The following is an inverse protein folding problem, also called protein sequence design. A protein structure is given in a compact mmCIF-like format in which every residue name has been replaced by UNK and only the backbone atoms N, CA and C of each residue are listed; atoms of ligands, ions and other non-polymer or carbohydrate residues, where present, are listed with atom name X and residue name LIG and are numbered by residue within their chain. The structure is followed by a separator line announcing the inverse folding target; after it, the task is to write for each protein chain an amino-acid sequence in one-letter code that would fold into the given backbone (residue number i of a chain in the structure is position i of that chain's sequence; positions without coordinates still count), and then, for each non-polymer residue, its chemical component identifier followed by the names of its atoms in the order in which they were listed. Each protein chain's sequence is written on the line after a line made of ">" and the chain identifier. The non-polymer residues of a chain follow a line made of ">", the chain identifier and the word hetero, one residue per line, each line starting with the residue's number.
data_IF_064657564166
#
_entry.id   IF_064657564166
#
_cell.length_a   1.000
_cell.length_b   1.000
_cell.length_c   1.000
_cell.angle_alpha   90.00
_cell.angle_beta   90.00
_cell.angle_gamma   90.00
#
_symmetry.space_group_name_H-M   'P 1'
#
loop_
_entity.id
_entity.type
_entity.pdbx_description
1 polymer ?
#
# COMPACT_ATOMS: atom_id res chain seq x y z
N UNK A 1 0.06 1.17 -9.50
CA UNK A 1 0.33 -0.28 -9.78
C UNK A 1 0.79 -0.82 -10.78
N UNK A 2 2.49 -1.41 -10.47
CA UNK A 2 3.22 -1.87 -11.73
C UNK A 2 2.42 -3.36 -11.66
N UNK A 3 1.83 -3.09 -13.43
CA UNK A 3 1.31 -4.49 -13.75
C UNK A 3 2.37 -5.75 -14.72
N UNK A 4 3.09 -6.06 -13.52
CA UNK A 4 4.06 -6.45 -14.49
C UNK A 4 4.03 -8.02 -13.95
N UNK A 5 3.06 -8.63 -13.25
CA UNK A 5 2.70 -9.55 -12.21
C UNK A 5 1.50 -9.70 -13.13
N UNK A 6 0.30 -9.25 -13.71
CA UNK A 6 -0.93 -9.74 -13.53
C UNK A 6 -1.24 -10.63 -15.09
N UNK A 7 -0.79 -10.57 -16.02
CA UNK A 7 -0.83 -11.28 -16.60
C UNK A 7 -0.07 -13.03 -17.08
N UNK A 8 0.50 -12.83 -16.17
CA UNK A 8 1.69 -14.32 -16.09
C UNK A 8 1.37 -14.96 -14.84
N UNK A 9 1.61 -14.34 -13.12
CA UNK A 9 1.44 -14.66 -11.99
C UNK A 9 0.18 -14.93 -11.40
N UNK A 10 -0.56 -13.76 -12.11
CA UNK A 10 -1.50 -12.85 -11.23
C UNK A 10 -1.50 -12.26 -9.96
N UNK A 11 -2.59 -12.57 -8.94
CA UNK A 11 -2.43 -12.00 -7.53
C UNK A 11 -0.71 -12.73 -6.92
N UNK A 12 -0.16 -12.03 -6.58
CA UNK A 12 1.19 -12.05 -5.78
C UNK A 12 1.27 -12.02 -4.58
N UNK A 13 1.88 -12.83 -3.21
CA UNK A 13 1.89 -12.61 -2.09
C UNK A 13 2.99 -13.11 -1.96
N UNK A 14 4.10 -12.64 -0.53
CA UNK A 14 5.08 -12.66 0.21
C UNK A 14 5.49 -12.77 1.42
N UNK A 15 5.71 -14.19 2.20
CA UNK A 15 5.34 -13.93 3.12
C UNK A 15 6.72 -14.04 3.82
N UNK A 16 7.22 -14.29 4.96
CA UNK A 16 8.62 -15.14 5.87
C UNK A 16 8.31 -15.80 6.49
N UNK A 17 8.60 -17.18 6.05
CA UNK A 17 8.43 -18.31 6.97
C UNK A 17 9.89 -18.80 7.35
N UNK A 18 9.79 -19.78 8.58
CA UNK A 18 10.96 -20.61 8.80
C UNK A 18 10.24 -22.29 7.49
N UNK A 19 11.40 -22.37 7.05
CA UNK A 19 11.23 -23.95 6.65
C UNK A 19 12.45 -24.65 6.93
N UNK A 20 11.80 -25.76 6.42
CA UNK A 20 13.05 -27.20 6.58
C UNK A 20 13.77 -27.17 5.33
N UNK A 21 15.10 -26.59 5.10
CA UNK A 21 16.16 -27.06 4.21
C UNK A 21 15.87 -28.34 3.26
N UNK A 22 15.66 -29.32 3.90
CA UNK A 22 15.41 -30.36 3.09
C UNK A 22 14.26 -30.49 2.47
N UNK A 23 13.10 -29.85 2.71
CA UNK A 23 12.26 -29.55 2.32
C UNK A 23 12.33 -28.46 0.75
N UNK A 24 13.25 -28.06 0.26
CA UNK A 24 13.69 -27.12 -1.06
C UNK A 24 14.10 -27.92 -1.63
N UNK A 25 13.47 -27.85 -2.81
CA UNK A 25 14.05 -28.23 -4.51
C UNK A 25 14.72 -26.65 -4.89
N UNK A 26 15.61 -26.99 -5.85
CA UNK A 26 16.45 -26.07 -6.80
C UNK A 26 16.11 -26.54 -8.24
N UNK A 27 16.19 -25.67 -9.16
CA UNK A 27 16.76 -25.94 -10.90
C UNK A 27 18.60 -26.10 -10.79
N UNK A 28 18.94 -25.25 -10.37
CA UNK A 28 19.98 -25.97 -9.96
C UNK A 28 20.64 -26.97 -9.37
N UNK A 29 21.67 -28.18 -9.85
CA UNK A 29 22.27 -28.80 -9.21
C UNK A 29 23.83 -28.52 -8.69
N UNK A 30 24.44 -27.41 -9.68
CA UNK A 30 25.95 -27.36 -9.30
C UNK A 30 26.22 -25.51 -8.44
N UNK A 31 26.49 -25.80 -7.66
CA UNK A 31 27.22 -24.35 -7.36
C UNK A 31 27.98 -23.57 -6.90
N UNK A 32 28.72 -22.72 -6.96
CA UNK A 32 29.67 -21.56 -7.48
C UNK A 32 30.67 -21.83 -5.79
N UNK A 33 31.94 -22.90 -5.79
CA UNK A 33 32.29 -22.78 -4.71
C UNK A 33 32.40 -21.47 -3.55
N UNK A 34 33.04 -20.36 -4.35
CA UNK A 34 33.37 -19.28 -3.75
C UNK A 34 32.30 -18.64 -3.04
N UNK A 35 31.07 -19.16 -3.78
CA UNK A 35 30.22 -18.03 -3.39
C UNK A 35 28.86 -18.86 -1.87
N UNK A 36 29.24 -20.44 -2.02
CA UNK A 36 29.07 -21.29 -1.19
C UNK A 36 29.78 -21.00 -0.07
N UNK A 37 30.82 -20.88 -0.12
CA UNK A 37 32.12 -20.13 1.61
C UNK A 37 31.51 -18.88 1.75
N UNK A 38 31.44 -18.03 0.69
CA UNK A 38 30.33 -16.86 1.59
C UNK A 38 29.24 -17.30 2.18
N UNK A 39 28.40 -18.01 1.69
CA UNK A 39 26.87 -18.13 2.29
C UNK A 39 27.42 -18.85 3.36
N UNK A 40 28.72 -19.73 4.02
CA UNK A 40 29.03 -20.63 5.18
C UNK A 40 29.48 -19.20 5.68
N UNK A 41 30.26 -18.42 5.36
CA UNK A 41 30.43 -17.53 6.25
C UNK A 41 29.23 -16.54 6.95
N UNK A 42 28.27 -15.93 6.11
CA UNK A 42 27.11 -15.23 6.18
C UNK A 42 26.52 -16.14 7.14
N UNK A 43 26.66 -17.85 7.57
CA UNK A 43 25.37 -18.17 8.54
C UNK A 43 26.41 -18.16 9.33
N UNK A 44 27.49 -18.44 9.44
CA UNK A 44 28.27 -18.27 10.67
C UNK A 44 27.50 -16.67 11.36
N UNK A 45 27.82 -15.64 10.91
CA UNK A 45 27.60 -14.75 11.67
C UNK A 45 25.63 -14.35 11.93
N UNK A 46 25.32 -15.17 11.57
CA UNK A 46 23.72 -15.08 12.25
C UNK A 46 24.03 -16.24 13.29
N UNK A 47 24.65 -17.17 13.53
CA UNK A 47 24.42 -17.96 14.61
C UNK A 47 25.62 -17.51 15.91
N UNK A 48 26.68 -16.26 15.20
CA UNK A 48 27.51 -15.72 16.14
C UNK A 48 26.77 -14.70 16.98
N UNK A 49 25.61 -14.04 16.17
CA UNK A 49 24.81 -13.50 16.86
C UNK A 49 23.53 -13.16 17.32
N UNK A 50 23.38 -14.78 17.32
CA UNK A 50 21.90 -15.01 18.23
C UNK A 50 20.62 -15.49 18.03
N UNK A 51 20.73 -14.92 16.25
CA UNK A 51 19.29 -14.56 15.50
C UNK A 51 19.58 -15.64 14.49
N UNK A 52 18.36 -16.24 14.13
CA UNK A 52 17.35 -17.23 13.66
C UNK A 52 17.93 -17.25 12.32
N UNK A 53 18.77 -18.37 11.56
CA UNK A 53 19.20 -18.82 10.29
C UNK A 53 18.44 -17.90 9.48
N UNK A 54 18.99 -16.27 8.36
CA UNK A 54 18.74 -15.88 8.02
C UNK A 54 17.54 -15.26 8.03
N UNK A 55 16.68 -14.70 9.57
CA UNK A 55 15.97 -14.44 9.58
C UNK A 55 16.45 -12.59 8.88
N UNK A 56 15.48 -11.58 8.69
CA UNK A 56 15.60 -10.39 8.28
C UNK A 56 16.29 -9.74 9.02
N UNK A 57 17.76 -8.87 8.88
CA UNK A 57 18.36 -7.93 9.74
C UNK A 57 18.70 -6.67 8.78
N UNK A 58 18.38 -6.21 9.30
CA UNK A 58 18.90 -4.58 9.05
C UNK A 58 20.03 -4.37 9.26
N UNK A 59 21.28 -4.01 8.48
CA UNK A 59 22.39 -3.85 8.85
C UNK A 59 22.92 -2.42 9.39
N UNK A 60 23.47 -2.22 9.93
CA UNK A 60 23.47 -0.67 10.55
C UNK A 60 24.89 0.12 9.56
N UNK A 61 24.59 0.93 8.52
CA UNK A 61 25.46 1.48 7.88
C UNK A 61 25.51 3.00 7.67
N UNK A 62 26.69 3.81 7.93
CA UNK A 62 26.21 5.24 7.64
C UNK A 62 25.66 5.52 6.46
N UNK A 63 25.63 5.05 5.28
CA UNK A 63 24.92 5.34 4.35
C UNK A 63 23.48 4.89 4.06
N UNK A 64 22.98 4.18 4.72
CA UNK A 64 21.77 3.96 5.05
C UNK A 64 21.99 2.77 5.29
N UNK A 65 20.97 1.48 5.83
CA UNK A 65 20.92 0.15 6.57
C UNK A 65 20.62 -0.36 5.38
N UNK A 66 21.79 -1.34 5.04
CA UNK A 66 21.41 -2.67 4.21
C UNK A 66 20.48 -4.10 4.77
N UNK A 67 19.30 -4.00 4.19
CA UNK A 67 18.57 -4.76 4.61
C UNK A 67 19.03 -6.45 4.14
N UNK A 68 19.14 -7.55 4.52
CA UNK A 68 19.78 -8.79 4.60
C UNK A 68 18.59 -9.80 4.83
N UNK A 69 18.33 -10.72 3.41
CA UNK A 69 16.80 -11.34 3.20
C UNK A 69 17.83 -12.34 3.62
N UNK A 70 16.25 -13.93 3.60
CA UNK A 70 16.77 -15.03 3.53
C UNK A 70 16.89 -15.21 2.09
N UNK A 71 16.85 -16.49 1.94
CA UNK A 71 16.23 -16.64 0.08
C UNK A 71 15.19 -16.54 -0.41
N UNK A 72 14.76 -17.01 -1.51
CA UNK A 72 13.76 -16.51 -1.67
C UNK A 72 13.06 -17.96 -2.69
N UNK A 73 12.20 -18.10 -2.19
CA UNK A 73 11.22 -19.60 -2.53
C UNK A 73 9.73 -19.53 -2.95
N UNK A 74 9.36 -20.43 -4.02
CA UNK A 74 8.28 -20.35 -4.34
C UNK A 74 7.46 -21.39 -3.70
N UNK A 75 5.92 -21.11 -3.57
CA UNK A 75 5.56 -22.67 -3.01
C UNK A 75 4.81 -23.00 -4.02
N UNK A 76 5.55 -23.66 -4.73
CA UNK A 76 4.89 -24.47 -6.07
C UNK A 76 4.05 -25.93 -5.96
N UNK A 77 3.03 -26.31 -6.68
CA UNK A 77 2.67 -27.76 -6.21
C UNK A 77 3.64 -29.23 -6.52
N UNK A 78 4.74 -28.85 -7.35
CA UNK A 78 5.90 -29.54 -7.40
C UNK A 78 6.91 -29.49 -5.72
N UNK A 79 6.48 -28.84 -4.50
CA UNK A 79 6.99 -28.48 -3.66
C UNK A 79 8.12 -27.30 -3.98
N UNK A 80 8.74 -26.87 -2.62
CA UNK A 80 9.06 -25.72 -2.40
C UNK A 80 10.35 -25.31 -3.35
N UNK A 81 10.37 -24.05 -3.98
CA UNK A 81 11.57 -24.34 -5.19
C UNK A 81 12.15 -22.99 -4.63
N UNK A 82 13.40 -23.21 -4.16
CA UNK A 82 14.69 -21.66 -5.03
C UNK A 82 14.57 -20.96 -5.92
N UNK A 83 13.87 -19.57 -5.55
CA UNK A 83 14.30 -18.94 -7.06
C UNK A 83 15.71 -18.40 -6.96
N UNK A 84 15.69 -17.66 -5.54
CA UNK A 84 17.22 -17.03 -5.13
C UNK A 84 17.66 -17.63 -3.97
N UNK A 85 18.70 -17.33 -3.87
CA UNK A 85 20.11 -18.08 -2.56
C UNK A 85 20.29 -19.14 -2.08
N UNK A 86 20.15 -20.74 -3.76
CA UNK A 86 20.66 -21.62 -3.30
C UNK A 86 21.75 -22.07 -2.57
N UNK A 87 22.47 -21.09 -2.56
CA UNK A 87 24.35 -21.29 -1.70
C UNK A 87 23.85 -21.08 -0.30
N UNK A 88 22.87 -19.81 0.24
CA UNK A 88 22.78 -20.11 1.37
C UNK A 88 21.45 -21.05 2.09
N UNK A 89 21.19 -21.29 1.65
CA UNK A 89 19.87 -22.62 1.60
C UNK A 89 20.93 -24.02 1.63
N UNK A 90 22.02 -24.00 0.83
CA UNK A 90 22.50 -25.07 0.87
C UNK A 90 23.57 -25.47 2.31
N UNK A 91 24.12 -24.12 2.75
CA UNK A 91 25.17 -23.69 3.81
C UNK A 91 24.33 -24.10 4.60
N UNK A 92 23.04 -23.74 4.84
CA UNK A 92 22.22 -23.77 6.26
C UNK A 92 21.69 -25.87 6.26
N UNK A 93 22.00 -26.54 5.24
CA UNK A 93 21.45 -27.86 5.18
C UNK A 93 22.79 -28.22 5.49
N UNK A 94 23.88 -28.40 4.75
CA UNK A 94 25.00 -28.98 5.46
C UNK A 94 25.77 -28.88 6.70
N UNK A 95 25.11 -27.32 7.27
CA UNK A 95 25.00 -27.17 8.56
C UNK A 95 24.44 -27.88 9.32
N UNK A 96 23.05 -29.00 9.15
CA UNK A 96 22.44 -29.87 9.81
C UNK A 96 21.32 -28.93 10.16
N UNK A 97 21.28 -27.81 9.58
CA UNK A 97 19.84 -26.68 10.52
C UNK A 97 18.61 -27.62 9.51
N UNK A 98 17.97 -27.21 11.03
CA UNK A 98 16.38 -28.14 10.89
C UNK A 98 15.82 -26.69 10.08
N UNK A 99 15.74 -25.61 10.10
CA UNK A 99 14.86 -24.60 10.41
C UNK A 99 15.99 -23.37 9.52
N UNK A 100 15.39 -22.78 8.33
CA UNK A 100 15.66 -21.46 7.95
C UNK A 100 14.51 -20.56 7.74
N UNK A 101 14.96 -18.92 7.92
CA UNK A 101 13.94 -18.04 7.40
C UNK A 101 14.00 -17.80 6.13
N UNK A 102 12.98 -18.24 5.06
CA UNK A 102 12.85 -17.88 3.18
C UNK A 102 11.82 -16.96 3.47
N UNK A 103 11.47 -16.19 2.62
CA UNK A 103 10.75 -14.97 1.55
C UNK A 103 9.98 -16.58 0.86
N UNK A 104 8.74 -16.55 1.22
CA UNK A 104 7.76 -17.49 0.65
C UNK A 104 6.75 -16.55 -0.37
N UNK A 105 7.02 -16.61 -2.00
CA UNK A 105 6.07 -16.40 -3.13
C UNK A 105 5.05 -16.99 -3.06
N UNK A 106 4.09 -16.87 -2.90
CA UNK A 106 2.63 -17.55 -3.55
C UNK A 106 1.91 -16.81 -4.37
N UNK A 107 1.65 -17.55 -5.85
CA UNK A 107 0.94 -16.99 -6.82
C UNK A 107 -0.09 -17.67 -7.22
N UNK A 108 -1.15 -16.80 -7.78
CA UNK A 108 -2.59 -17.13 -8.46
C UNK A 108 -2.27 -18.12 -9.63
N UNK A 109 -1.01 -17.65 -10.59
CA UNK A 109 -1.55 -18.47 -11.69
C UNK A 109 0.63 -19.23 -11.46
N UNK A 110 0.61 -20.36 -11.44
CA UNK A 110 1.62 -21.14 -11.42
C UNK A 110 2.35 -21.75 -12.33
N UNK A 111 3.25 -20.99 -13.26
CA UNK A 111 3.62 -21.47 -14.07
C UNK A 111 5.01 -22.93 -13.97
N UNK A 112 5.19 -23.53 -14.66
CA UNK A 112 6.18 -24.65 -14.33
C UNK A 112 7.76 -24.02 -14.41
N UNK A 113 8.40 -24.47 -13.70
CA UNK A 113 9.80 -24.50 -13.54
C UNK A 113 10.20 -24.28 -14.32
N UNK A 114 11.98 -23.37 -14.77
CA UNK A 114 12.32 -23.49 -15.70
C UNK A 114 13.70 -24.64 -16.28
N UNK A 115 13.15 -25.91 -15.02
CA UNK A 115 13.81 -26.73 -15.48
C UNK A 115 13.34 -28.06 -14.89
N UNK A 116 13.93 -29.03 -14.50
CA UNK A 116 13.95 -30.24 -13.85
C UNK A 116 14.17 -29.71 -12.25
N UNK A 117 13.53 -29.90 -11.23
CA UNK A 117 13.53 -30.13 -9.28
C UNK A 117 14.48 -31.19 -8.74
N UNK A 118 15.66 -30.16 -8.62
CA UNK A 118 16.58 -31.33 -8.04
C UNK A 118 16.52 -30.89 -6.70
N UNK A 119 16.19 -31.99 -5.31
CA UNK A 119 16.10 -31.82 -3.95
C UNK A 119 17.40 -31.25 -3.57
N UNK A 120 17.80 -29.64 -2.50
CA UNK A 120 19.02 -29.32 -2.01
C UNK A 120 19.73 -30.18 -1.40
N UNK A 121 19.58 -31.34 -1.12
CA UNK A 121 20.38 -32.56 -0.62
C UNK A 121 21.00 -32.90 -1.81
N UNK A 122 20.90 -33.18 -3.08
CA UNK A 122 21.39 -33.44 -4.33
C UNK A 122 22.04 -32.57 -4.93
N UNK A 123 22.24 -31.23 -4.37
CA UNK A 123 22.81 -30.06 -4.91
C UNK A 123 24.24 -29.90 -4.79
N UNK A 124 25.54 -30.15 -5.15
CA UNK A 124 26.78 -30.24 -5.00
C UNK A 124 27.60 -29.05 -5.08
N UNK A 125 28.56 -28.81 -4.34
CA UNK A 125 29.63 -27.59 -5.15
C UNK A 125 30.43 -27.92 -6.26
N UNK A 126 30.78 -27.11 -7.33
CA UNK A 126 31.25 -27.43 -8.32
C UNK A 126 32.98 -27.63 -7.53
N UNK A 127 33.26 -28.14 -7.94
CA UNK A 127 34.85 -28.86 -8.15
C UNK A 127 36.06 -28.03 -8.96
N UNK A 128 35.07 -27.06 -10.29
CA UNK A 128 36.33 -26.46 -11.26
C UNK A 128 36.16 -24.97 -10.65
N UNK A 129 37.32 -24.38 -10.65
CA UNK A 129 37.48 -22.96 -10.02
C UNK A 129 36.48 -21.99 -11.21
N UNK A 130 36.14 -22.24 -11.86
CA UNK A 130 35.73 -21.16 -12.93
C UNK A 130 34.24 -21.37 -13.58
N UNK A 131 33.56 -21.82 -12.84
CA UNK A 131 32.18 -22.07 -13.01
C UNK A 131 31.11 -20.33 -12.74
N UNK A 132 31.76 -19.76 -13.40
CA UNK A 132 31.17 -18.19 -13.21
C UNK A 132 29.54 -18.01 -14.54
N UNK A 133 29.27 -18.82 -14.97
CA UNK A 133 27.93 -19.50 -15.65
C UNK A 133 27.49 -20.30 -14.82
N UNK A 134 26.36 -20.11 -14.73
CA UNK A 134 25.31 -20.83 -14.28
C UNK A 134 24.97 -21.57 -15.13
N UNK A 135 24.93 -22.77 -15.47
CA UNK A 135 24.72 -23.77 -16.28
C UNK A 135 23.48 -23.69 -16.62
N UNK A 136 22.59 -23.13 -16.89
CA UNK A 136 21.04 -23.35 -17.66
C UNK A 136 20.77 -23.94 -18.24
N UNK A 137 21.55 -25.24 -18.38
CA UNK A 137 21.11 -25.94 -19.58
C UNK A 137 20.13 -26.80 -19.68
N UNK A 138 19.20 -26.07 -20.74
CA UNK A 138 17.85 -26.64 -20.82
C UNK A 138 16.45 -25.77 -20.36
N UNK A 139 17.03 -24.36 -19.73
CA UNK A 139 15.83 -23.43 -19.49
C UNK A 139 15.37 -22.65 -20.55
N UNK A 140 14.03 -22.51 -21.00
CA UNK A 140 13.48 -21.77 -21.39
C UNK A 140 13.14 -20.88 -21.08
N UNK A 141 13.78 -19.69 -21.68
CA UNK A 141 13.72 -18.28 -21.15
C UNK A 141 12.70 -17.78 -20.21
N UNK A 142 11.21 -18.06 -20.97
CA UNK A 142 10.57 -17.76 -20.61
C UNK A 142 9.62 -18.23 -19.92
N UNK A 143 10.43 -18.88 -18.86
CA UNK A 143 10.26 -19.99 -17.47
C UNK A 143 11.14 -19.06 -16.37
N UNK A 144 11.88 -18.12 -16.69
CA UNK A 144 12.56 -17.55 -15.66
C UNK A 144 11.74 -16.34 -14.89
N UNK A 145 11.90 -16.60 -13.53
CA UNK A 145 11.21 -15.28 -12.41
C UNK A 145 11.76 -14.18 -12.15
N UNK A 146 11.59 -12.82 -12.38
CA UNK A 146 11.89 -11.63 -12.00
C UNK A 146 12.59 -11.74 -10.93
N UNK A 147 13.38 -12.09 -10.34
CA UNK A 147 13.87 -12.85 -9.02
C UNK A 147 14.08 -11.40 -8.32
N UNK A 148 14.93 -10.37 -9.59
CA UNK A 148 15.37 -9.19 -8.45
C UNK A 148 14.40 -8.45 -8.22
N UNK A 149 13.62 -7.89 -9.22
CA UNK A 149 12.24 -7.04 -8.47
C UNK A 149 11.35 -7.46 -7.64
N UNK A 150 11.17 -8.97 -7.32
CA UNK A 150 10.43 -9.68 -6.08
C UNK A 150 11.52 -9.22 -5.14
N UNK A 151 12.82 -9.20 -5.12
CA UNK A 151 13.40 -8.76 -3.53
C UNK A 151 13.39 -7.53 -3.50
N UNK A 152 13.76 -6.34 -4.63
CA UNK A 152 13.47 -5.27 -4.21
C UNK A 152 12.06 -4.44 -3.55
N UNK A 153 10.97 -5.37 -4.35
CA UNK A 153 9.53 -5.19 -3.57
C UNK A 153 9.79 -5.87 -2.30
N UNK A 154 9.60 -6.88 -2.06
CA UNK A 154 9.64 -7.90 -0.82
C UNK A 154 10.76 -6.77 0.28
N UNK A 155 11.76 -5.88 -0.28
CA UNK A 155 12.66 -5.22 0.65
C UNK A 155 11.69 -4.36 1.16
N UNK A 156 11.36 -3.08 0.04
CA UNK A 156 10.73 -1.91 0.67
C UNK A 156 9.64 -2.17 1.23
N UNK A 157 8.75 -3.60 1.70
CA UNK A 157 7.75 -3.71 2.06
C UNK A 157 8.62 -3.91 3.76
N UNK A 158 9.46 -4.93 3.66
CA UNK A 158 9.70 -5.42 5.00
C UNK A 158 10.93 -4.12 5.63
N UNK A 159 11.69 -3.12 5.08
CA UNK A 159 12.17 -2.21 5.67
C UNK A 159 11.14 -0.96 6.11
N UNK A 160 9.94 -0.85 5.44
CA UNK A 160 8.79 -0.74 6.32
C UNK A 160 8.27 -0.78 7.22
N UNK A 161 7.79 -2.18 6.84
CA UNK A 161 7.58 -3.41 7.93
C UNK A 161 8.41 -3.06 9.57
N UNK A 162 9.80 -3.23 9.39
CA UNK A 162 11.01 -2.81 10.10
C UNK A 162 10.73 -1.56 10.69
N UNK A 163 10.56 -0.90 10.16
CA UNK A 163 10.78 1.09 10.50
C UNK A 163 9.50 1.43 11.14
N UNK A 164 8.31 0.34 11.10
CA UNK A 164 7.16 0.56 11.69
C UNK A 164 7.33 -0.24 13.51
N UNK A 165 7.85 -1.06 13.28
CA UNK A 165 8.20 -2.17 14.26
C UNK A 165 8.63 -1.10 15.50
N UNK A 166 10.06 -0.88 14.54
CA UNK A 166 11.24 0.40 15.42
C UNK A 166 10.56 1.70 15.87
N UNK A 167 9.29 2.24 15.24
CA UNK A 167 8.32 2.84 15.38
C UNK A 167 7.07 3.04 16.40
N UNK A 168 7.40 2.00 16.67
CA UNK A 168 5.50 1.27 17.16
C UNK A 168 6.25 1.81 18.87
N UNK A 169 7.29 1.52 18.83
CA UNK A 169 7.72 1.84 21.11
C UNK A 169 7.45 3.51 21.10
N UNK A 170 7.12 4.46 20.04
CA UNK A 170 7.40 5.83 20.52
C UNK A 170 5.75 6.57 20.04
N UNK A 171 5.07 6.24 19.37
CA UNK A 171 3.72 6.93 18.54
C UNK A 171 2.33 5.56 18.32
N UNK A 172 1.37 5.75 19.03
CA UNK A 172 0.07 5.91 18.44
C UNK A 172 -0.01 6.64 17.20
N UNK A 173 0.13 5.93 15.77
CA UNK A 173 -0.58 6.40 14.46
C UNK A 173 -1.65 6.52 14.71
N UNK A 174 -1.85 8.45 15.42
CA UNK A 174 -3.71 8.28 15.68
C UNK A 174 -3.95 9.12 13.98
N UNK A 175 -5.17 8.55 13.35
CA UNK A 175 -6.30 9.50 12.34
C UNK A 175 -6.41 10.65 12.99
N UNK A 176 -6.66 11.85 12.36
CA UNK A 176 -7.12 12.99 12.40
C UNK A 176 -8.06 13.33 11.41
N UNK A 177 -9.20 14.21 11.92
CA UNK A 177 -10.31 14.57 11.18
C UNK A 177 -10.91 16.01 11.80
N UNK A 178 -10.82 17.15 11.27
CA UNK A 178 -11.07 18.44 11.49
C UNK A 178 -12.26 19.40 10.01
N UNK A 179 -12.64 19.98 11.06
CA UNK A 179 -13.23 20.95 10.07
C UNK A 179 -12.60 23.10 10.28
N UNK A 180 -13.61 23.99 10.17
CA UNK A 180 -12.61 24.81 9.92
C UNK A 180 -12.53 25.11 11.93
N UNK A 181 -14.21 24.73 12.46
CA UNK A 181 -14.03 25.36 13.37
C UNK A 181 -13.56 24.41 14.57
N UNK A 182 -12.73 23.20 14.13
CA UNK A 182 -12.62 22.33 15.14
C UNK A 182 -10.88 22.96 15.87
N UNK A 183 -11.10 22.20 17.41
CA UNK A 183 -9.65 23.29 18.29
C UNK A 183 -8.46 22.68 17.72
N UNK A 184 -8.44 21.68 16.92
CA UNK A 184 -7.11 20.66 16.42
C UNK A 184 -6.75 22.07 15.53
N UNK A 185 -6.88 22.86 14.96
CA UNK A 185 -6.76 23.73 14.36
C UNK A 185 -5.36 24.47 14.55
N UNK A 186 -5.25 24.73 15.62
CA UNK A 186 -3.99 25.22 16.66
C UNK A 186 -3.25 24.07 17.44
N UNK A 187 -3.27 23.18 16.93
CA UNK A 187 -2.50 21.78 17.35
C UNK A 187 -1.12 21.87 16.09
N UNK A 188 -0.32 21.48 16.92
CA UNK A 188 1.31 21.49 15.60
C UNK A 188 1.49 20.12 15.21
N UNK A 189 1.83 20.16 13.89
CA UNK A 189 2.42 18.44 13.57
C UNK A 189 3.75 18.33 14.32
N UNK A 190 3.85 17.19 14.45
CA UNK A 190 4.95 16.88 14.48
C UNK A 190 5.56 15.85 13.52
N UNK A 191 6.90 16.26 13.70
CA UNK A 191 7.94 15.66 12.44
C UNK A 191 7.33 14.56 11.60
N UNK A 192 6.34 12.87 12.54
CA UNK A 192 6.23 12.41 11.72
C UNK A 192 4.86 11.98 11.46
N UNK A 193 4.21 12.82 11.71
CA UNK A 193 2.47 13.16 10.98
C UNK A 193 3.02 14.30 9.66
N UNK A 194 4.17 14.67 9.49
CA UNK A 194 4.32 15.66 8.12
C UNK A 194 3.69 14.77 6.76
N UNK A 195 2.78 15.13 5.90
CA UNK A 195 1.85 14.46 4.91
C UNK A 195 3.24 14.47 3.87
N UNK A 196 3.40 13.17 3.44
CA UNK A 196 3.77 12.98 1.93
C UNK A 196 3.05 13.12 0.97
N UNK A 197 1.70 12.92 1.26
CA UNK A 197 0.57 12.64 0.09
C UNK A 197 -0.35 13.50 0.18
N UNK A 198 -0.92 13.70 -0.80
CA UNK A 198 -2.14 15.01 -0.56
C UNK A 198 -3.41 14.28 -1.42
N UNK A 199 -4.32 14.06 -0.94
CA UNK A 199 -5.95 13.78 -1.67
C UNK A 199 -6.89 15.07 -1.69
N UNK A 200 -7.50 15.89 -2.90
CA UNK A 200 -8.24 16.71 -2.87
C UNK A 200 -9.56 15.95 -3.14
N UNK A 201 -10.08 15.37 -2.39
CA UNK A 201 -11.97 14.60 -2.69
C UNK A 201 -12.59 14.99 -2.79
N UNK A 202 -13.94 15.02 -3.76
CA UNK A 202 -14.83 15.51 -3.60
C UNK A 202 -15.65 14.52 -3.57
N UNK A 203 -16.57 14.44 -2.33
CA UNK A 203 -17.78 13.33 -2.10
C UNK A 203 -19.41 14.37 -2.76
N UNK A 204 -19.81 13.25 -3.09
CA UNK A 204 -21.28 13.66 -3.53
C UNK A 204 -22.24 13.33 -2.77
N UNK A 205 -22.78 14.08 -2.54
CA UNK A 205 -24.19 14.09 -1.60
C UNK A 205 -25.30 14.28 -2.19
N UNK A 206 -25.81 12.41 -2.85
CA UNK A 206 -26.97 12.31 -3.84
C UNK A 206 -28.23 12.22 -3.23
N UNK A 207 -29.33 14.03 -3.12
CA UNK A 207 -29.97 13.36 -2.54
C UNK A 207 -31.59 13.17 -3.58
N UNK A 208 -32.76 12.38 -3.10
CA UNK A 208 -33.80 12.35 -3.93
C UNK A 208 -34.87 13.39 -3.59
N UNK A 209 -35.68 13.06 -4.57
CA UNK A 209 -37.34 14.14 -4.50
C UNK A 209 -37.85 13.76 -2.65
N UNK A 210 -37.76 12.75 -2.10
CA UNK A 210 -38.14 12.31 -0.62
C UNK A 210 -37.08 12.72 0.23
N UNK A 211 -36.36 13.85 -0.20
CA UNK A 211 -35.05 14.22 0.67
C UNK A 211 -34.12 13.19 1.43
N UNK A 212 -34.08 11.57 0.73
CA UNK A 212 -33.12 10.82 1.15
C UNK A 212 -31.90 11.07 0.86
N UNK A 213 -30.82 11.11 1.32
CA UNK A 213 -29.59 10.90 1.08
C UNK A 213 -29.11 9.75 0.12
N UNK A 214 -27.94 9.22 -0.50
CA UNK A 214 -27.88 8.14 -1.24
C UNK A 214 -26.10 7.63 -0.45
N UNK A 215 -25.91 6.52 -0.01
CA UNK A 215 -24.76 5.73 0.66
C UNK A 215 -24.68 4.69 -0.70
N UNK A 216 -23.78 4.17 -0.90
CA UNK A 216 -22.80 3.07 -1.51
C UNK A 216 -21.79 2.49 -0.95
N UNK A 217 -22.02 1.72 -1.28
CA UNK A 217 -20.39 0.53 -1.49
C UNK A 217 -20.06 0.13 -2.71
N UNK A 218 -18.90 0.67 -2.97
CA UNK A 218 -18.69 0.85 -4.24
C UNK A 218 -17.41 -0.35 -4.60
N UNK A 219 -17.20 -0.92 -3.55
CA UNK A 219 -16.56 -2.09 -3.59
C UNK A 219 -16.78 -3.59 -2.94
N UNK A 220 -18.14 -3.90 -3.36
CA UNK A 220 -19.04 -4.92 -3.13
C UNK A 220 -17.66 -6.22 -3.16
N UNK A 221 -16.95 -6.74 -3.69
CA UNK A 221 -16.11 -7.66 -4.01
C UNK A 221 -15.05 -7.41 -2.99
N UNK A 222 -14.38 -6.07 -2.47
CA UNK A 222 -13.61 -5.72 -1.98
C UNK A 222 -13.32 -6.08 -0.53
N UNK A 223 -12.53 -5.99 -0.23
CA UNK A 223 -12.18 -5.87 1.90
C UNK A 223 -12.99 -4.86 2.36
N UNK A 224 -13.56 -3.84 1.62
CA UNK A 224 -14.06 -2.78 2.66
C UNK A 224 -15.27 -2.48 2.81
N UNK A 225 -15.69 -3.45 3.25
CA UNK A 225 -17.46 -3.51 3.82
C UNK A 225 -17.99 -2.73 4.57
N UNK A 226 -18.46 -1.19 3.58
CA UNK A 226 -18.05 0.06 4.09
C UNK A 226 -19.13 1.28 3.24
N UNK A 227 -20.17 1.98 3.93
CA UNK A 227 -21.22 2.70 3.44
C UNK A 227 -20.19 3.77 3.30
N UNK A 228 -20.41 4.84 1.64
CA UNK A 228 -19.92 5.45 1.79
C UNK A 228 -20.59 6.70 0.64
N UNK A 229 -20.06 8.05 0.60
CA UNK A 229 -20.30 8.83 -0.25
C UNK A 229 -19.86 8.76 -1.19
N UNK A 230 -20.12 8.39 -2.89
CA UNK A 230 -19.64 8.37 -4.02
C UNK A 230 -18.78 9.16 -4.15
N UNK A 231 -17.50 9.35 -4.15
CA UNK A 231 -16.32 10.07 -4.74
C UNK A 231 -15.30 10.04 -5.51
N UNK A 232 -14.34 11.00 -5.73
CA UNK A 232 -13.29 10.38 -6.42
C UNK A 232 -12.13 12.03 -5.99
N UNK A 233 -10.91 11.84 -6.55
CA UNK A 233 -9.84 12.53 -5.58
C UNK A 233 -8.87 12.11 -6.70
N UNK A 234 -8.37 13.80 -6.29
CA UNK A 234 -7.17 13.96 -7.35
C UNK A 234 -5.83 13.71 -6.02
N UNK A 235 -4.72 12.74 -6.72
CA UNK A 235 -4.24 12.55 -5.29
C UNK A 235 -2.53 12.72 -6.28
N UNK A 236 -1.86 13.67 -5.13
CA UNK A 236 -0.46 14.33 -5.58
C UNK A 236 0.57 14.25 -4.38
N UNK A 237 1.54 13.86 -4.80
CA UNK A 237 2.93 13.59 -4.06
C UNK A 237 3.59 14.97 -3.43
N UNK A 238 4.38 15.06 -2.22
CA UNK A 238 4.99 16.11 -1.67
C UNK A 238 6.01 16.27 -2.79
N UNK A 239 6.88 15.51 -3.42
CA UNK A 239 7.41 15.41 -4.78
C UNK A 239 7.16 16.30 -6.33
N UNK A 240 5.93 15.66 -6.45
CA UNK A 240 5.26 16.36 -7.92
C UNK A 240 4.87 18.07 -7.25
N UNK A 241 4.32 18.37 -5.98
CA UNK A 241 4.01 19.58 -5.47
C UNK A 241 5.25 20.62 -5.76
N UNK A 242 6.73 19.99 -5.25
CA UNK A 242 7.95 20.60 -4.94
C UNK A 242 8.48 20.36 -6.51
N UNK A 243 7.97 19.90 -7.10
CA UNK A 243 8.80 20.36 -8.62
C UNK A 243 7.87 21.10 -9.65
N UNK A 244 6.66 21.45 -9.53
CA UNK A 244 5.78 22.75 -10.09
C UNK A 244 6.38 24.21 -9.54
N UNK A 245 6.40 23.83 -7.79
CA UNK A 245 6.54 25.37 -7.64
C UNK A 245 8.53 25.42 -7.93
N UNK A 246 9.61 25.02 -8.44
CA UNK A 246 10.30 25.56 -8.76
C UNK A 246 10.66 25.83 -10.29
N UNK A 247 9.49 25.15 -11.10
CA UNK A 247 9.11 25.87 -12.75
C UNK A 247 9.07 27.18 -12.63
N UNK A 248 8.11 27.88 -11.58
CA UNK A 248 7.42 29.29 -11.46
C UNK A 248 7.99 30.25 -11.00
N UNK A 249 9.44 30.89 -11.52
CA UNK A 249 10.08 31.91 -10.69
C UNK A 249 9.33 33.64 -10.39
N UNK A 250 7.95 32.88 -10.41
CA UNK A 250 6.88 34.03 -9.42
C UNK A 250 7.23 34.35 -8.09
N UNK A 251 7.81 34.90 -7.65
CA UNK A 251 8.21 35.14 -5.95
C UNK A 251 6.77 34.46 -5.12
N UNK A 252 5.86 33.55 -5.24
CA UNK A 252 4.73 33.13 -4.33
C UNK A 252 6.09 31.78 -4.22
N UNK A 253 5.48 32.13 -2.54
CA UNK A 253 6.10 30.77 -1.32
C UNK A 253 5.41 29.43 -2.14
N UNK A 254 6.00 28.42 -1.79
CA UNK A 254 5.86 26.77 -2.24
C UNK A 254 4.27 26.36 -1.75
N UNK A 255 3.60 25.68 -2.25
CA UNK A 255 1.78 25.69 -2.33
C UNK A 255 1.94 25.27 -1.10
N UNK A 256 2.72 24.36 -0.89
CA UNK A 256 2.58 23.23 0.64
C UNK A 256 4.16 23.27 1.08
N UNK A 257 4.07 24.63 2.03
CA UNK A 257 5.29 24.84 2.81
C UNK A 257 5.11 24.12 4.18
N UNK A 258 4.38 22.77 4.37
CA UNK A 258 4.33 22.41 5.46
C UNK A 258 5.42 21.21 5.33
N UNK A 259 5.82 21.87 7.37
CA UNK A 259 6.47 21.05 7.99
C UNK A 259 6.27 20.92 9.39
N UNK A 260 7.69 20.61 9.87
CA UNK A 260 7.12 20.12 11.43
C UNK A 260 6.95 21.32 12.05
N UNK A 261 6.12 21.38 13.05
CA UNK A 261 5.78 22.59 14.00
C UNK A 261 4.64 23.39 12.99
N UNK A 262 4.38 23.04 11.64
CA UNK A 262 3.13 23.81 11.17
C UNK A 262 1.68 23.49 11.59
N UNK A 263 0.75 23.98 11.88
CA UNK A 263 -0.34 23.85 12.63
C UNK A 263 -1.29 23.02 11.33
N UNK A 264 -2.48 22.53 12.20
CA UNK A 264 -3.37 21.57 10.77
C UNK A 264 -4.17 23.20 10.22
N UNK A 265 -4.44 24.04 10.99
CA UNK A 265 -4.69 25.49 10.12
C UNK A 265 -4.05 25.59 8.66
N UNK A 266 -2.88 25.77 8.97
CA UNK A 266 -1.68 26.02 7.81
C UNK A 266 -1.98 24.54 7.07
N UNK A 267 -1.89 23.80 7.25
CA UNK A 267 -2.41 21.93 6.42
C UNK A 267 -3.47 22.44 5.40
N UNK A 268 -4.60 22.40 5.98
CA UNK A 268 -6.10 23.13 5.88
C UNK A 268 -5.83 24.09 4.68
N UNK A 269 -5.53 25.37 4.65
CA UNK A 269 -5.12 26.30 4.00
C UNK A 269 -4.18 26.36 2.83
N UNK A 270 -3.13 25.18 2.99
CA UNK A 270 -1.99 24.71 1.65
C UNK A 270 -2.96 23.83 0.89
N UNK A 271 -3.60 23.06 1.67
CA UNK A 271 -4.11 21.87 0.93
C UNK A 271 -5.57 23.21 -0.27
N UNK A 272 -6.12 23.54 0.79
CA UNK A 272 -7.10 24.60 -0.03
C UNK A 272 -6.62 25.45 -1.40
N UNK A 273 -5.00 25.94 -1.22
CA UNK A 273 -4.40 26.73 -2.00
C UNK A 273 -4.10 25.61 -3.77
N UNK A 274 -3.57 24.27 -2.61
CA UNK A 274 -2.95 23.05 -3.57
C UNK A 274 -4.41 23.24 -4.57
N UNK A 275 -5.29 22.71 -4.07
CA UNK A 275 -6.86 22.50 -5.17
C UNK A 275 -6.74 23.96 -5.65
N UNK A 276 -6.82 25.26 -5.81
CA UNK A 276 -7.06 25.85 -6.17
C UNK A 276 -5.89 26.53 -7.36
N UNK A 277 -4.87 26.31 -7.51
CA UNK A 277 -3.80 26.20 -8.24
C UNK A 277 -4.11 24.75 -9.23
N UNK A 278 -4.19 23.27 -8.83
CA UNK A 278 -4.56 22.24 -9.16
C UNK A 278 -6.10 22.59 -10.16
N UNK A 279 -6.54 23.47 -10.15
CA UNK A 279 -8.41 23.23 -10.40
C UNK A 279 -9.37 22.38 -11.15
N UNK A 280 -7.90 22.62 -12.95
CA UNK A 280 -8.36 21.67 -13.79
C UNK A 280 -8.52 20.60 -13.97
N UNK A 281 -7.16 20.31 -13.10
CA UNK A 281 -6.83 18.75 -12.62
C UNK A 281 -7.65 18.09 -11.88
N UNK A 282 -8.10 18.68 -10.56
CA UNK A 282 -8.93 18.41 -9.87
C UNK A 282 -10.40 18.37 -10.40
N UNK A 283 -10.79 19.22 -11.18
CA UNK A 283 -12.08 18.85 -11.70
C UNK A 283 -12.17 17.81 -12.93
N UNK A 284 -10.99 17.59 -13.62
CA UNK A 284 -10.91 16.73 -14.36
C UNK A 284 -10.85 14.78 -13.89
N UNK A 285 -9.80 15.27 -12.87
CA UNK A 285 -9.70 13.15 -11.72
C UNK A 285 -11.51 13.31 -11.45
N UNK A 286 -12.41 14.72 -10.64
CA UNK A 286 -13.27 14.20 -10.35
C UNK A 286 -14.47 13.62 -11.58
N UNK A 287 -14.63 14.17 -12.53
CA UNK A 287 -15.56 13.91 -13.56
C UNK A 287 -15.24 12.13 -13.95
N UNK A 288 -13.71 12.19 -13.96
CA UNK A 288 -12.92 10.86 -14.33
C UNK A 288 -13.41 9.73 -13.53
N UNK A 289 -12.95 9.82 -12.24
CA UNK A 289 -13.10 9.23 -11.16
C UNK A 289 -14.72 8.92 -10.53
N UNK A 290 -15.43 9.64 -10.39
CA UNK A 290 -17.41 9.96 -10.05
C UNK A 290 -17.70 8.65 -11.32
N UNK A 291 -17.74 9.14 -12.65
CA UNK A 291 -18.19 8.41 -13.56
C UNK A 291 -17.99 7.09 -13.63
N UNK A 292 -16.91 6.30 -12.81
CA UNK A 292 -16.46 5.15 -12.89
C UNK A 292 -17.02 4.60 -12.01
N UNK A 293 -17.45 4.99 -10.85
CA UNK A 293 -17.85 4.60 -9.48
C UNK A 293 -19.52 4.14 -10.10
N UNK A 294 -20.08 5.34 -10.15
CA UNK A 294 -21.57 5.23 -10.82
C UNK A 294 -22.18 6.02 -12.16
N UNK A 295 -22.36 5.27 -13.05
CA UNK A 295 -21.78 5.67 -14.69
C UNK A 295 -22.91 6.81 -14.99
N UNK A 296 -24.24 6.35 -14.00
CA UNK A 296 -25.77 6.68 -14.28
C UNK A 296 -25.48 8.44 -13.77
N UNK A 297 -24.66 8.80 -12.79
CA UNK A 297 -24.43 9.80 -12.86
C UNK A 297 -23.69 10.86 -14.24
N UNK A 298 -23.39 10.53 -15.10
CA UNK A 298 -22.40 10.76 -16.15
C UNK A 298 -22.76 12.36 -16.84
N UNK A 299 -22.10 13.34 -16.82
CA UNK A 299 -22.19 14.66 -16.73
C UNK A 299 -22.52 15.47 -15.82
N UNK A 300 -22.96 15.13 -14.43
CA UNK A 300 -23.29 15.94 -13.44
C UNK A 300 -22.64 15.65 -11.88
N UNK A 301 -21.45 16.26 -12.61
CA UNK A 301 -20.60 16.42 -11.21
C UNK A 301 -20.88 17.93 -10.81
N UNK A 302 -22.49 18.12 -11.14
CA UNK A 302 -23.35 19.46 -10.52
C UNK A 302 -23.94 19.22 -9.15
N UNK A 303 -23.45 20.98 -8.90
CA UNK A 303 -23.47 20.80 -7.09
C UNK A 303 -23.26 21.76 -6.60
N UNK A 304 -23.46 22.69 -5.81
CA UNK A 304 -22.71 23.63 -4.81
C UNK A 304 -21.99 22.98 -4.06
N UNK A 305 -20.76 23.33 -3.55
CA UNK A 305 -19.51 23.05 -2.39
C UNK A 305 -20.60 23.55 -1.14
N UNK A 306 -20.67 22.27 -0.49
CA UNK A 306 -21.37 23.06 0.99
C UNK A 306 -21.10 22.98 2.16
N UNK A 307 -20.15 22.00 2.23
CA UNK A 307 -19.28 21.44 3.54
C UNK A 307 -17.72 21.14 3.28
N UNK A 308 -16.77 21.75 3.71
CA UNK A 308 -15.45 21.06 3.46
C UNK A 308 -15.00 20.41 5.11
N UNK A 309 -14.37 19.31 5.22
CA UNK A 309 -13.90 18.87 6.12
C UNK A 309 -12.04 18.55 5.61
N UNK A 310 -11.45 18.11 6.82
CA UNK A 310 -9.91 17.38 6.32
C UNK A 310 -9.74 16.28 7.26
N UNK A 311 -8.75 15.33 6.50
CA UNK A 311 -8.41 14.46 7.57
C UNK A 311 -7.14 14.14 7.15
N UNK A 312 -6.23 13.45 8.22
CA UNK A 312 -4.59 13.05 8.23
C UNK A 312 -5.22 11.66 8.60
N UNK A 313 -4.27 10.95 7.88
CA UNK A 313 -4.68 9.36 7.80
C UNK A 313 -3.30 8.74 7.68
N UNK A 314 -3.11 7.81 8.84
CA UNK A 314 -1.86 7.15 8.59
C UNK A 314 -2.08 5.68 7.63
N UNK A 315 -1.43 5.80 6.23
CA UNK A 315 -1.38 4.32 5.28
C UNK A 315 -0.03 3.73 5.70
N UNK A 316 -0.50 2.26 6.56
CA UNK A 316 0.58 1.12 6.87
C UNK A 316 1.47 0.76 5.71
N UNK A 317 0.46 1.09 4.41
CA UNK A 317 1.10 0.44 3.20
C UNK A 317 2.25 1.07 3.06
N UNK A 318 2.57 2.47 3.05
CA UNK A 318 3.15 3.63 2.20
C UNK A 318 3.83 4.28 3.93
N UNK A 319 3.94 3.64 4.75
CA UNK A 319 4.56 4.25 6.03
C UNK A 319 4.59 5.45 6.18
N UNK A 320 3.12 6.11 5.73
CA UNK A 320 3.40 7.52 5.55
C UNK A 320 1.86 8.15 5.91
N UNK A 321 1.69 9.47 6.21
CA UNK A 321 0.42 10.07 6.41
C UNK A 321 0.21 10.53 4.78
N UNK A 322 -1.30 10.59 4.40
CA UNK A 322 -2.07 11.42 3.26
C UNK A 322 -2.87 12.13 3.95
N UNK A 323 -2.54 13.49 3.83
CA UNK A 323 -3.66 14.68 4.40
C UNK A 323 -4.65 15.11 3.22
N UNK A 324 -6.18 15.02 3.30
CA UNK A 324 -7.23 15.13 2.51
C UNK A 324 -7.60 16.26 3.13
N UNK A 325 -8.44 16.78 1.47
CA UNK A 325 -9.43 17.63 1.90
C UNK A 325 -10.55 17.21 1.35
N UNK A 326 -11.90 17.45 1.92
CA UNK A 326 -12.89 16.99 1.13
C UNK A 326 -13.89 18.04 1.04
N UNK A 327 -14.33 17.91 -0.17
CA UNK A 327 -14.73 18.85 -0.42
C UNK A 327 -16.38 18.67 -0.56
N UNK A 328 -17.62 18.64 -0.38
CA UNK A 328 -18.61 17.79 -0.49
C UNK A 328 -19.25 18.96 -1.32
N UNK A 329 -19.79 17.93 -2.35
CA UNK A 329 -21.37 18.55 -3.06
C UNK A 329 -22.25 17.80 -2.79
N UNK A 330 -23.43 19.03 -2.81
CA UNK A 330 -24.69 18.50 -2.81
C UNK A 330 -25.21 18.43 -4.07
N UNK A 331 -26.08 17.09 -4.63
CA UNK A 331 -26.61 17.00 -5.87
C UNK A 331 -27.84 16.56 -5.66
N UNK A 332 -29.02 16.79 -6.59
CA UNK A 332 -30.06 16.22 -6.16
C UNK A 332 -31.02 16.07 -8.09
N UNK A 333 -31.13 14.52 -7.43
CA UNK A 333 -31.62 13.61 -8.88
C UNK A 333 -33.37 13.24 -8.62
N UNK A 334 -34.12 13.31 -9.62
CA UNK A 334 -35.32 12.86 -9.35
C UNK A 334 -35.33 11.56 -9.39
N UNK A 335 -34.84 10.53 -9.86
CA UNK A 335 -34.26 9.46 -9.74
C UNK A 335 -32.89 9.16 -10.19
N UNK A 336 -32.25 7.57 -9.75
CA UNK A 336 -31.51 6.58 -9.71
C UNK A 336 -31.14 5.36 -9.80
N UNK A 337 -30.74 4.71 -11.31
CA UNK A 337 -30.92 3.45 -11.05
C UNK A 337 -29.14 3.04 -10.92
N UNK A 338 -28.77 2.36 -10.08
CA UNK A 338 -27.19 1.55 -9.60
C UNK A 338 -27.36 0.06 -9.57
N UNK A 339 -26.43 -0.39 -10.55
CA UNK A 339 -26.25 -1.79 -10.37
C UNK A 339 -25.20 -1.86 -9.38
N UNK A 340 -24.79 -1.29 -8.45
CA UNK A 340 -24.12 -1.32 -7.12
C UNK A 340 -24.73 -1.03 -5.82
N UNK A 341 -24.24 -2.20 -4.93
CA UNK A 341 -25.12 -2.34 -3.47
C UNK A 341 -25.59 -0.55 -2.89
N UNK A 342 -26.26 -0.14 -2.67
CA UNK A 342 -26.24 1.17 -2.27
C UNK A 342 -28.12 1.24 -0.99
N UNK A 343 -28.06 1.96 -0.35
CA UNK A 343 -29.23 2.61 0.96
C UNK A 343 -29.44 4.15 0.22
N UNK A 344 -30.52 4.07 0.13
CA UNK A 344 -31.30 5.49 0.19
C UNK A 344 -31.88 5.75 1.57
N UNK A 345 -31.75 6.93 2.14
CA UNK A 345 -31.61 7.38 3.63
C UNK A 345 -31.67 8.14 3.94
N UNK A 346 -32.99 8.74 4.90
CA UNK A 346 -33.32 10.03 5.77
C UNK A 346 -31.97 10.37 6.85
N UNK A 347 -31.14 12.04 6.54
CA UNK A 347 -30.20 12.00 7.07
C UNK A 347 -30.58 11.62 9.13
N UNK A 348 -31.20 11.97 9.00
CA UNK A 348 -31.71 11.67 10.72
C UNK A 348 -31.90 10.21 10.96
N UNK A 349 -32.50 9.37 10.55
CA UNK A 349 -32.10 8.08 10.74
C UNK A 349 -31.22 7.46 10.61
N UNK A 350 -30.20 8.27 9.56
CA UNK A 350 -28.51 7.36 9.22
C UNK A 350 -27.93 7.79 10.52
N UNK A 351 -28.40 9.12 11.10
CA UNK A 351 -27.80 9.83 12.62
C UNK A 351 -27.78 8.92 13.71
N UNK A 352 -29.30 8.18 13.79
CA UNK A 352 -30.02 7.54 14.77
C UNK A 352 -29.10 5.87 14.96
N UNK A 353 -28.94 5.64 13.69
CA UNK A 353 -28.44 4.58 13.18
C UNK A 353 -26.95 3.87 13.70
N UNK A 354 -26.23 5.28 13.31
CA UNK A 354 -24.90 5.63 13.85
C UNK A 354 -24.32 5.42 15.42
N UNK A 355 -25.60 5.95 16.06
CA UNK A 355 -25.90 6.09 17.64
C UNK A 355 -25.73 4.87 18.57
N UNK A 356 -26.65 3.96 17.53
CA UNK A 356 -27.16 3.01 18.16
C UNK A 356 -26.15 1.71 17.78
N UNK A 357 -25.60 1.94 16.80
CA UNK A 357 -24.93 0.47 16.05
C UNK A 357 -23.71 0.84 15.26
N UNK A 358 -22.25 0.26 15.32
CA UNK A 358 -21.31 0.21 14.67
C UNK A 358 -21.40 -0.35 13.40
N UNK A 359 -22.61 -0.62 13.36
CA UNK A 359 -22.36 -1.45 11.52
C UNK A 359 -24.01 -1.19 11.46
N UNK A 360 -24.68 -0.22 10.74
CA UNK A 360 -25.78 0.44 10.13
C UNK A 360 -25.82 -0.64 9.06
N UNK A 361 -27.31 -0.76 8.98
CA UNK A 361 -27.49 -2.05 7.91
C UNK A 361 -26.47 -2.81 7.51
N UNK A 362 -25.74 -3.21 8.48
CA UNK A 362 -24.98 -4.25 8.41
C UNK A 362 -23.11 -4.53 8.15
N UNK A 363 -23.13 -2.90 7.63
CA UNK A 363 -22.01 -2.86 7.24
C UNK A 363 -21.20 -1.40 7.60
N UNK A 364 -19.63 -1.07 8.18
CA UNK A 364 -19.57 -0.12 8.77
C UNK A 364 -19.85 0.99 7.68
N UNK A 365 -19.72 2.36 8.28
CA UNK A 365 -19.70 3.64 7.98
C UNK A 365 -18.52 4.67 7.86
N UNK A 366 -18.67 5.20 6.69
CA UNK A 366 -17.05 5.75 6.38
C UNK A 366 -17.13 7.07 7.10
N UNK A 367 -15.87 7.72 7.46
CA UNK A 367 -15.80 8.97 8.26
C UNK A 367 -16.10 10.01 7.34
N UNK A 368 -16.29 9.95 6.00
CA UNK A 368 -17.03 11.02 4.81
C UNK A 368 -18.42 10.87 4.94
N UNK A 369 -19.09 9.86 5.23
CA UNK A 369 -20.59 10.32 5.66
C UNK A 369 -20.73 10.63 7.12
N UNK A 370 -20.15 10.16 8.64
CA UNK A 370 -20.50 10.52 9.76
C UNK A 370 -20.26 11.84 9.65
N UNK A 371 -18.78 12.38 9.37
CA UNK A 371 -18.22 13.75 9.69
C UNK A 371 -19.15 15.15 8.61
N UNK A 372 -20.05 14.90 7.89
CA UNK A 372 -20.79 15.19 6.59
C UNK A 372 -22.18 15.50 7.47
N UNK A 373 -23.07 14.75 8.38
CA UNK A 373 -23.97 14.58 8.59
C UNK A 373 -24.34 15.81 8.93
N UNK A 374 -24.03 16.65 9.94
CA UNK A 374 -24.26 18.00 10.73
C UNK A 374 -25.06 18.68 9.50
N UNK A 375 -23.87 18.86 8.88
CA UNK A 375 -23.92 20.38 7.70
C UNK A 375 -24.75 19.41 6.45
N UNK A 376 -25.34 18.16 6.66
CA UNK A 376 -26.45 17.89 5.44
C UNK A 376 -27.62 18.36 5.46
N UNK A 377 -27.69 17.79 7.30
CA UNK A 377 -29.35 18.37 7.95
C UNK A 377 -29.26 20.24 7.90
N UNK A 378 -28.49 20.83 7.73
CA UNK A 378 -27.94 22.45 7.40
C UNK A 378 -28.44 22.55 6.25
N UNK A 379 -28.12 21.66 5.03
CA UNK A 379 -28.16 22.05 3.17
C UNK A 379 -29.52 21.82 2.98
N UNK A 380 -30.46 21.00 3.86
CA UNK A 380 -31.47 20.35 3.33
C UNK A 380 -33.22 20.86 4.09
#
# INVERSE_FOLDING_TARGET
>A
MATVWGHRFGAVSVMYEAVDPRSLNSVINLVATGRFASAQALLHLFVAAGIAPYQPVLLSSPDGGTLLLGPLVERHPKGLLILDGVHRSLAALRHGLSTVWAAILTTQRRPEPAGPLVPLSAVTPSTAPQTWIPLFRHTDNDNFRPTQRILEQAQSRLELDLRLLAKEDHMAHADHSWDKDANLNDERLGADVVPTRYALTAPQVVVNDDKQILIVDPHPAGTWDTWMFPYASLIVTREEVSQDSAGQDTGSSPILAIAEGSTFRELSEALGALRRERQDEYVSAIQTGVNNVIADLNGTWSGAGFYTNYSLKFSKTSGSYTAYEFNYFLNRVAALRLDIPHVWIEPERLAAELEGSETPFGRKVSSNVADALPAIHSAL
#
